data_IF_650070878963
#
_entry.id   IF_650070878963
#
_cell.length_a   1.000
_cell.length_b   1.000
_cell.length_c   1.000
_cell.angle_alpha   90.00
_cell.angle_beta   90.00
_cell.angle_gamma   90.00
#
_symmetry.space_group_name_H-M   'P 1'
#
loop_
_entity.id
_entity.type
_entity.pdbx_description
1 polymer ?
#
# COMPACT_ATOMS: atom_id res chain seq x y z
N UNK A 1 -25.74 31.40 -34.48
CA UNK A 1 -25.65 29.78 -34.39
C UNK A 1 -24.02 29.45 -34.35
N UNK A 2 -23.89 28.94 -33.08
CA UNK A 2 -23.79 27.83 -32.79
C UNK A 2 -23.48 27.62 -31.23
N UNK A 3 -24.95 27.49 -30.66
CA UNK A 3 -23.90 26.67 -29.33
C UNK A 3 -23.13 25.61 -29.62
N UNK A 4 -22.13 25.21 -28.40
CA UNK A 4 -21.41 23.86 -28.12
C UNK A 4 -21.54 23.35 -27.15
N UNK A 5 -23.05 22.57 -27.86
CA UNK A 5 -22.88 21.47 -26.51
C UNK A 5 -21.87 20.61 -26.35
N UNK A 6 -21.52 20.76 -24.81
CA UNK A 6 -20.84 20.08 -23.91
C UNK A 6 -21.70 19.30 -23.48
N UNK A 7 -21.89 18.39 -24.15
CA UNK A 7 -22.53 16.98 -23.64
C UNK A 7 -21.09 16.29 -22.79
N UNK A 8 -20.82 16.53 -21.60
CA UNK A 8 -20.51 15.93 -20.60
C UNK A 8 -20.98 14.47 -20.28
N UNK A 9 -21.06 13.52 -20.56
CA UNK A 9 -21.54 12.13 -20.35
C UNK A 9 -21.71 12.18 -18.80
N UNK A 10 -22.59 12.60 -18.14
CA UNK A 10 -22.69 12.19 -16.74
C UNK A 10 -22.86 10.64 -17.24
N UNK A 11 -22.14 9.70 -16.96
CA UNK A 11 -22.46 8.43 -17.04
C UNK A 11 -23.46 8.26 -15.10
N UNK A 12 -24.48 7.90 -14.99
CA UNK A 12 -25.12 7.73 -13.54
C UNK A 12 -24.10 6.86 -13.47
N UNK A 13 -23.64 7.30 -11.78
CA UNK A 13 -23.25 6.58 -10.67
C UNK A 13 -24.17 5.40 -10.22
N UNK A 14 -23.24 4.77 -10.23
CA UNK A 14 -24.05 2.98 -10.17
C UNK A 14 -24.35 3.05 -8.62
N UNK A 15 -25.42 2.58 -8.08
CA UNK A 15 -25.89 2.66 -7.04
C UNK A 15 -24.80 0.58 -6.17
N UNK A 16 -24.78 1.25 -5.05
CA UNK A 16 -24.19 -0.32 -4.28
C UNK A 16 -24.45 -1.19 -4.27
N UNK A 17 -26.25 -1.76 -5.14
CA UNK A 17 -26.44 -2.48 -5.41
C UNK A 17 -26.14 -3.21 -6.73
N UNK A 18 -26.08 -2.35 -7.72
CA UNK A 18 -25.39 -2.03 -8.93
C UNK A 18 -23.99 -2.86 -9.31
N UNK A 19 -23.28 -2.10 -8.08
CA UNK A 19 -21.62 -2.87 -8.02
C UNK A 19 -21.38 -3.88 -7.33
N UNK A 20 -22.22 -4.43 -6.51
CA UNK A 20 -22.11 -5.83 -6.14
C UNK A 20 -22.60 -6.96 -7.24
N UNK A 21 -23.93 -6.96 -8.25
CA UNK A 21 -24.35 -7.26 -9.24
C UNK A 21 -23.38 -7.18 -10.83
N UNK A 22 -22.30 -6.28 -10.41
CA UNK A 22 -21.17 -6.14 -11.71
C UNK A 22 -20.58 -7.29 -11.06
N UNK A 23 -20.10 -7.26 -9.61
CA UNK A 23 -19.08 -8.09 -8.75
C UNK A 23 -19.58 -9.61 -9.35
N UNK A 24 -20.68 -9.96 -8.96
CA UNK A 24 -21.33 -11.36 -9.24
C UNK A 24 -20.94 -11.29 -10.26
N UNK A 25 -21.35 -10.96 -11.27
CA UNK A 25 -22.07 -11.03 -13.02
C UNK A 25 -20.10 -11.31 -13.78
N UNK A 26 -19.19 -10.88 -12.79
CA UNK A 26 -17.24 -11.21 -13.29
C UNK A 26 -17.00 -12.30 -12.36
N UNK A 27 -17.53 -12.54 -11.13
CA UNK A 27 -17.64 -13.98 -10.63
C UNK A 27 -18.46 -15.07 -10.87
N UNK A 28 -19.35 -15.03 -12.03
CA UNK A 28 -20.12 -16.45 -12.28
C UNK A 28 -20.01 -16.42 -13.70
N UNK A 29 -20.00 -15.56 -14.71
CA UNK A 29 -19.90 -15.32 -15.73
C UNK A 29 -18.59 -14.90 -16.33
N UNK A 30 -17.35 -14.83 -15.80
CA UNK A 30 -16.27 -14.08 -16.48
C UNK A 30 -16.28 -13.93 -18.28
N UNK A 31 -16.45 -15.22 -18.51
CA UNK A 31 -15.99 -15.02 -19.96
C UNK A 31 -16.85 -14.38 -21.42
N UNK A 32 -17.78 -13.70 -20.94
CA UNK A 32 -18.22 -12.51 -20.82
C UNK A 32 -18.22 -10.92 -21.13
N UNK A 33 -16.85 -11.12 -20.02
CA UNK A 33 -16.27 -9.59 -19.70
C UNK A 33 -15.06 -9.78 -19.91
N UNK A 34 -14.33 -10.52 -20.56
CA UNK A 34 -12.67 -10.83 -20.66
C UNK A 34 -12.38 -9.67 -21.94
N UNK A 35 -11.49 -8.56 -21.56
CA UNK A 35 -11.41 -7.84 -22.36
C UNK A 35 -12.04 -6.85 -22.39
N UNK A 36 -13.31 -6.57 -21.72
CA UNK A 36 -14.38 -4.97 -21.46
C UNK A 36 -13.48 -4.18 -20.87
N UNK A 37 -13.45 -2.99 -20.94
CA UNK A 37 -13.71 -1.69 -20.09
C UNK A 37 -13.91 -1.91 -18.78
N UNK A 38 -12.99 -1.39 -17.81
CA UNK A 38 -13.64 -1.64 -16.25
C UNK A 38 -14.70 -0.38 -15.89
N UNK A 39 -15.55 -1.38 -15.00
CA UNK A 39 -16.68 -0.51 -14.94
C UNK A 39 -16.40 0.33 -13.62
N UNK A 40 -16.87 1.33 -13.75
CA UNK A 40 -16.43 2.44 -12.68
C UNK A 40 -17.71 2.27 -11.51
N UNK A 41 -17.78 1.85 -10.21
CA UNK A 41 -18.47 1.56 -9.37
C UNK A 41 -18.33 2.68 -8.19
N UNK A 42 -17.65 3.73 -8.06
CA UNK A 42 -17.31 4.95 -7.29
C UNK A 42 -16.59 5.81 -8.02
N UNK A 43 -16.94 6.96 -7.73
CA UNK A 43 -16.38 8.25 -7.93
C UNK A 43 -16.20 9.06 -6.56
N UNK A 44 -14.96 9.52 -6.44
CA UNK A 44 -15.15 10.63 -5.16
C UNK A 44 -15.22 12.31 -5.78
N UNK A 45 -15.88 12.98 -5.23
CA UNK A 45 -16.08 14.57 -4.61
C UNK A 45 -14.69 15.02 -5.21
N UNK A 46 -14.03 16.00 -6.10
CA UNK A 46 -13.38 17.30 -6.07
C UNK A 46 -12.66 17.39 -4.92
N UNK A 47 -11.73 17.13 -4.58
CA UNK A 47 -10.72 17.42 -3.09
C UNK A 47 -11.92 16.66 -1.47
N UNK A 48 -12.34 15.29 -2.22
CA UNK A 48 -12.72 15.02 -1.05
C UNK A 48 -11.50 14.03 0.18
N UNK A 49 -11.84 14.62 1.13
CA UNK A 49 -11.23 14.34 2.33
C UNK A 49 -10.55 13.04 2.27
N UNK A 50 -9.61 12.46 2.92
CA UNK A 50 -9.03 11.35 2.69
C UNK A 50 -9.94 9.87 4.01
N UNK A 51 -10.71 10.74 4.91
CA UNK A 51 -12.05 10.06 4.99
C UNK A 51 -13.30 9.92 4.76
N UNK A 52 -13.55 10.91 3.85
CA UNK A 52 -14.59 10.61 2.78
C UNK A 52 -14.30 9.42 1.95
N UNK A 53 -12.99 10.03 1.03
CA UNK A 53 -12.79 8.40 0.48
C UNK A 53 -12.72 7.16 1.40
N UNK A 54 -12.09 7.10 2.03
CA UNK A 54 -12.57 5.95 3.11
C UNK A 54 -13.89 5.56 3.11
N UNK A 55 -14.35 5.96 3.91
CA UNK A 55 -15.74 5.65 3.75
C UNK A 55 -16.87 5.38 2.87
N UNK A 56 -16.83 6.20 1.80
CA UNK A 56 -17.14 5.82 0.49
C UNK A 56 -16.95 4.50 -0.41
N UNK A 57 -15.68 4.22 -0.07
CA UNK A 57 -15.19 3.31 -0.73
C UNK A 57 -15.20 2.04 0.28
N UNK A 58 -15.29 1.84 1.92
CA UNK A 58 -16.19 0.76 2.40
C UNK A 58 -17.32 0.75 1.97
N UNK A 59 -18.49 1.37 1.81
CA UNK A 59 -19.85 1.02 1.45
C UNK A 59 -19.71 -0.21 0.04
N UNK A 60 -18.49 0.69 -1.25
CA UNK A 60 -18.82 -0.12 -1.92
C UNK A 60 -18.28 -1.68 -1.99
N UNK A 61 -17.07 -1.24 -1.10
CA UNK A 61 -17.01 -2.92 -0.73
C UNK A 61 -17.32 -3.50 0.38
N UNK A 62 -17.87 -3.52 1.15
CA UNK A 62 -18.83 -3.96 1.71
C UNK A 62 -20.14 -4.64 1.00
N UNK A 63 -20.71 -3.88 0.28
CA UNK A 63 -21.57 -4.49 -0.80
C UNK A 63 -21.25 -5.35 -1.53
N UNK A 64 -19.96 -4.96 -1.81
CA UNK A 64 -19.21 -6.29 -3.17
C UNK A 64 -18.78 -7.74 -2.33
N UNK A 65 -18.11 -7.93 -0.98
CA UNK A 65 -17.93 -8.58 -0.18
C UNK A 65 -19.38 -9.42 0.08
N UNK A 66 -20.30 -8.77 0.58
CA UNK A 66 -21.56 -9.05 1.20
C UNK A 66 -22.77 -9.74 -0.24
N UNK A 67 -21.60 -9.78 -1.11
CA UNK A 67 -22.37 -10.46 -2.50
C UNK A 67 -21.99 -11.73 -2.86
N UNK A 68 -20.15 -11.51 -2.75
CA UNK A 68 -19.33 -12.67 -3.40
C UNK A 68 -19.06 -13.08 -3.06
N UNK A 69 -18.38 -12.89 -1.46
CA UNK A 69 -17.69 -13.03 -0.19
C UNK A 69 -16.27 -12.36 0.04
N UNK A 70 -15.50 -12.55 1.42
CA UNK A 70 -14.30 -12.24 1.14
C UNK A 70 -13.33 -12.19 -0.12
N UNK A 71 -12.18 -11.30 -0.23
CA UNK A 71 -11.00 -11.57 -1.27
C UNK A 71 -10.18 -12.26 -0.84
N UNK A 72 -9.99 -12.77 -1.67
CA UNK A 72 -8.57 -13.74 -1.81
C UNK A 72 -7.34 -12.95 -0.98
N UNK A 73 -7.34 -11.82 -1.60
CA UNK A 73 -6.13 -11.11 -1.76
C UNK A 73 -6.47 -9.53 -1.68
N UNK A 74 -6.22 -8.58 -0.32
CA UNK A 74 -6.76 -7.86 -0.03
C UNK A 74 -5.10 -6.78 -0.44
N UNK A 75 -5.15 -5.65 -0.65
CA UNK A 75 -3.92 -5.08 -1.67
C UNK A 75 -4.45 -3.54 -1.60
N UNK A 76 -2.69 -2.72 -2.05
CA UNK A 76 -3.34 -1.58 -2.24
C UNK A 76 -1.82 -0.96 -3.23
N UNK A 77 -2.22 0.04 -4.04
CA UNK A 77 -1.33 0.48 -4.73
C UNK A 77 -0.80 2.27 -4.40
N UNK A 78 -0.02 2.54 -5.28
CA UNK A 78 0.18 4.06 -4.80
C UNK A 78 -1.19 4.71 -4.71
N UNK A 79 -1.85 4.72 -5.49
CA UNK A 79 -3.46 5.92 -5.97
C UNK A 79 -4.55 5.13 -5.26
N UNK A 80 -4.40 4.11 -4.97
CA UNK A 80 -5.94 3.57 -4.29
C UNK A 80 -5.41 2.15 -4.17
N UNK A 81 -7.03 1.78 -3.70
CA UNK A 81 -7.04 0.22 -3.48
C UNK A 81 -6.82 -0.72 -4.60
N UNK A 82 -6.21 -2.18 -4.60
CA UNK A 82 -6.09 -3.13 -5.07
C UNK A 82 -6.52 -4.71 -4.56
N UNK A 83 -7.58 -4.57 -4.83
CA UNK A 83 -8.38 -5.64 -4.15
C UNK A 83 -8.96 -6.95 -5.18
N UNK A 84 -8.93 -8.34 -4.54
CA UNK A 84 -8.77 -9.64 -5.80
C UNK A 84 -9.44 -10.79 -5.07
N UNK A 85 -10.80 -11.15 -5.69
CA UNK A 85 -11.18 -12.09 -5.53
C UNK A 85 -10.47 -13.51 -6.78
N UNK A 86 -10.07 -14.43 -6.74
CA UNK A 86 -8.70 -14.76 -7.41
C UNK A 86 -8.81 -16.38 -7.68
N UNK A 87 -8.86 -17.13 -8.90
CA UNK A 87 -8.42 -18.23 -8.75
C UNK A 87 -7.60 -18.77 -10.04
N UNK A 88 -7.45 -19.86 -10.28
CA UNK A 88 -6.42 -20.22 -11.04
C UNK A 88 -7.12 -19.77 -12.61
N UNK A 89 -8.32 -19.38 -13.15
CA UNK A 89 -8.73 -19.02 -14.36
C UNK A 89 -9.04 -17.73 -14.36
N UNK A 90 -9.34 -17.22 -13.54
CA UNK A 90 -9.84 -15.37 -13.37
C UNK A 90 -9.23 -14.64 -11.81
N UNK A 91 -9.55 -13.27 -11.84
CA UNK A 91 -9.08 -12.14 -11.13
C UNK A 91 -10.38 -11.03 -11.80
N UNK A 92 -11.34 -11.01 -10.52
CA UNK A 92 -11.96 -9.92 -10.12
C UNK A 92 -11.38 -8.81 -9.51
N UNK A 93 -10.56 -8.05 -10.27
CA UNK A 93 -10.21 -6.44 -9.44
C UNK A 93 -11.48 -5.36 -9.09
N UNK A 94 -10.91 -5.44 -8.18
CA UNK A 94 -11.25 -3.79 -7.48
C UNK A 94 -10.16 -2.81 -7.25
N UNK A 95 -10.17 -2.15 -8.00
CA UNK A 95 -9.00 -0.82 -7.87
C UNK A 95 -9.40 0.33 -7.67
N UNK A 96 -8.74 0.97 -7.44
CA UNK A 96 -9.15 2.45 -7.01
C UNK A 96 -7.85 3.66 -7.51
N UNK A 97 -8.46 4.68 -7.59
CA UNK A 97 -6.90 6.01 -7.30
C UNK A 97 -8.00 6.99 -6.51
N UNK A 98 -7.18 8.17 -6.84
CA UNK A 98 -8.15 9.35 -5.88
C UNK A 98 -8.93 9.90 -6.47
N UNK A 99 -10.08 9.31 -7.65
CA UNK A 99 -10.87 9.48 -8.52
C UNK A 99 -11.95 9.06 -8.29
N UNK A 100 -11.35 7.61 -8.32
CA UNK A 100 -12.46 6.48 -8.55
C UNK A 100 -12.27 4.99 -8.08
N UNK A 101 -12.93 4.63 -8.05
CA UNK A 101 -13.08 2.85 -8.18
C UNK A 101 -13.62 2.33 -8.77
N UNK A 102 -13.07 1.21 -9.73
CA UNK A 102 -13.68 0.17 -10.98
C UNK A 102 -13.48 -1.11 -10.49
N UNK A 103 -14.33 -1.44 -11.18
CA UNK A 103 -14.10 -3.46 -11.25
C UNK A 103 -13.92 -3.48 -12.75
N UNK A 104 -13.45 -4.70 -12.51
CA UNK A 104 -12.66 -5.45 -13.84
C UNK A 104 -12.37 -7.10 -13.66
N UNK A 105 -12.46 -7.75 -14.66
CA UNK A 105 -12.00 -8.98 -14.54
C UNK A 105 -11.15 -9.74 -15.92
N UNK A 106 -10.50 -10.61 -15.48
CA UNK A 106 -8.51 -10.44 -16.16
C UNK A 106 -8.54 -11.70 -15.89
N UNK A 107 -7.99 -12.65 -16.99
CA UNK A 107 -7.38 -14.39 -17.08
C UNK A 107 -6.30 -13.96 -15.68
N UNK A 108 -6.46 -14.80 -15.45
CA UNK A 108 -5.23 -15.12 -14.21
C UNK A 108 -4.04 -14.80 -14.18
N UNK A 109 -3.62 -15.60 -15.19
CA UNK A 109 -1.93 -15.39 -16.15
C UNK A 109 -1.74 -14.71 -16.31
N UNK A 110 -2.63 -14.08 -17.59
CA UNK A 110 -2.30 -12.90 -18.33
C UNK A 110 -2.29 -11.51 -17.32
N UNK A 111 -2.86 -11.48 -16.21
CA UNK A 111 -2.71 -10.03 -15.07
C UNK A 111 -1.56 -10.16 -14.55
N UNK A 112 -1.32 -11.62 -14.27
CA UNK A 112 -0.33 -12.14 -12.90
C UNK A 112 1.64 -11.54 -13.74
N UNK A 113 0.80 -12.27 -15.15
CA UNK A 113 1.87 -12.35 -16.07
C UNK A 113 2.85 -10.32 -15.98
N UNK A 114 1.16 -9.76 -16.56
CA UNK A 114 2.31 -8.13 -16.74
C UNK A 114 2.60 -7.80 -15.35
N UNK A 115 1.56 -8.09 -14.05
CA UNK A 115 2.28 -7.31 -13.29
C UNK A 115 3.59 -7.88 -12.37
N UNK A 116 3.77 -9.20 -12.56
CA UNK A 116 5.69 -9.73 -12.96
C UNK A 116 6.45 -9.15 -13.94
N UNK A 117 6.14 -8.69 -15.09
CA UNK A 117 7.07 -7.82 -15.81
C UNK A 117 7.20 -6.30 -14.99
N UNK A 118 6.09 -6.02 -14.86
CA UNK A 118 5.84 -4.39 -14.49
C UNK A 118 7.05 -4.53 -13.08
N UNK A 119 7.49 -5.24 -12.14
CA UNK A 119 7.89 -5.55 -10.86
C UNK A 119 9.49 -6.16 -11.47
N UNK A 120 9.62 -6.94 -12.17
CA UNK A 120 11.22 -7.26 -12.49
C UNK A 120 11.62 -6.58 -13.90
N UNK A 121 11.22 -5.73 -14.41
CA UNK A 121 11.66 -5.49 -15.68
C UNK A 121 11.22 -3.93 -16.33
N UNK A 122 10.17 -3.31 -15.45
CA UNK A 122 10.42 -1.70 -15.27
C UNK A 122 11.42 -1.33 -13.96
N UNK A 123 10.99 -0.01 -14.03
CA UNK A 123 12.25 0.46 -12.95
C UNK A 123 13.23 1.57 -13.50
N UNK A 124 13.50 2.41 -12.77
CA UNK A 124 15.20 3.29 -12.82
C UNK A 124 16.07 2.01 -13.18
N UNK A 125 17.26 2.45 -14.18
CA UNK A 125 18.09 1.37 -13.98
C UNK A 125 19.40 2.38 -13.08
N UNK A 126 19.05 3.12 -13.08
CA UNK A 126 19.94 4.21 -11.98
C UNK A 126 19.57 5.13 -11.20
N UNK A 127 20.52 5.04 -10.13
CA UNK A 127 20.15 6.40 -9.63
C UNK A 127 20.13 8.06 -9.99
N UNK A 128 20.14 7.94 -10.98
CA UNK A 128 19.79 9.07 -11.74
C UNK A 128 18.64 9.23 -12.74
N UNK A 129 18.20 8.30 -12.57
CA UNK A 129 17.13 8.02 -13.64
C UNK A 129 15.62 8.28 -12.41
N UNK A 130 14.48 9.00 -12.60
CA UNK A 130 13.16 8.98 -11.91
C UNK A 130 12.79 7.50 -11.17
N UNK A 131 12.21 7.42 -10.30
CA UNK A 131 11.66 6.11 -9.77
C UNK A 131 10.21 5.75 -10.55
N UNK A 132 9.67 4.92 -10.36
CA UNK A 132 8.29 4.33 -10.76
C UNK A 132 7.79 4.02 -10.33
N UNK A 133 7.80 4.06 -8.49
CA UNK A 133 7.20 3.10 -7.27
C UNK A 133 5.41 3.22 -7.74
N UNK A 134 4.92 4.70 -8.15
CA UNK A 134 4.17 5.21 -8.10
C UNK A 134 3.18 4.38 -9.50
N UNK A 135 3.67 3.98 -10.25
CA UNK A 135 3.01 3.17 -10.76
C UNK A 135 2.87 1.77 -11.31
N UNK A 136 3.44 1.05 -10.02
CA UNK A 136 3.49 -0.48 -9.64
C UNK A 136 1.93 -0.74 -9.27
N UNK A 137 1.63 -1.99 -9.71
CA UNK A 137 0.21 -2.51 -9.66
C UNK A 137 -0.27 -2.61 -8.52
N UNK A 138 0.22 -2.77 -7.15
CA UNK A 138 0.49 -2.98 -5.92
C UNK A 138 1.67 -2.31 -5.16
N UNK A 139 1.47 -1.76 -4.06
CA UNK A 139 2.77 -1.71 -3.38
C UNK A 139 2.43 -2.49 -2.19
N UNK A 140 1.24 -3.21 -2.01
CA UNK A 140 1.49 -3.90 -0.62
C UNK A 140 -0.07 -5.17 -0.91
N UNK A 141 0.33 -6.17 -0.10
CA UNK A 141 -0.47 -7.42 -0.72
C UNK A 141 -0.99 -8.27 0.79
N UNK A 142 -1.80 -8.80 0.66
CA UNK A 142 -2.16 -9.40 2.20
C UNK A 142 -2.94 -10.85 1.93
N UNK A 143 -2.54 -11.94 1.94
CA UNK A 143 -2.97 -13.11 1.54
C UNK A 143 -4.09 -13.56 3.37
N UNK A 144 -5.33 -13.79 3.43
CA UNK A 144 -5.87 -13.92 4.59
C UNK A 144 -6.20 -15.48 4.74
N UNK A 145 -5.39 -16.31 3.47
CA UNK A 145 -6.13 -17.76 2.83
C UNK A 145 -8.08 -17.24 2.93
N UNK A 146 -8.28 -16.18 1.98
CA UNK A 146 -9.50 -16.36 1.58
C UNK A 146 -10.20 -17.44 0.81
N UNK A 147 -11.51 -17.46 0.06
CA UNK A 147 -12.14 -18.83 -0.42
C UNK A 147 -11.51 -18.94 -1.39
N UNK A 148 -10.72 -17.99 -2.35
CA UNK A 148 -9.89 -18.59 -3.13
C UNK A 148 -9.02 -18.82 -3.07
N UNK A 149 -7.77 -18.99 -4.21
CA UNK A 149 -6.81 -19.74 -4.45
C UNK A 149 -5.48 -18.61 -4.51
N UNK A 150 -4.32 -19.01 -4.20
CA UNK A 150 -3.44 -18.08 -3.57
C UNK A 150 -2.29 -18.32 -4.81
N UNK A 151 -1.36 -17.02 -5.27
CA UNK A 151 -0.58 -17.01 -6.12
C UNK A 151 0.13 -18.28 -6.03
N UNK A 152 0.06 -18.56 -6.92
CA UNK A 152 1.84 -19.65 -7.27
C UNK A 152 2.89 -19.18 -7.40
N UNK A 153 3.08 -18.13 -7.64
CA UNK A 153 4.23 -17.24 -7.81
C UNK A 153 4.10 -15.94 -7.19
N UNK A 154 5.08 -15.17 -6.76
CA UNK A 154 4.31 -13.64 -6.27
C UNK A 154 6.08 -12.96 -6.64
N UNK A 155 5.54 -12.05 -7.30
CA UNK A 155 6.99 -11.24 -8.15
C UNK A 155 7.97 -10.63 -6.74
N UNK A 156 9.16 -11.04 -7.04
CA UNK A 156 10.64 -10.37 -6.32
C UNK A 156 10.23 -8.88 -5.71
N UNK A 157 9.77 -8.08 -6.00
CA UNK A 157 9.38 -6.82 -5.69
C UNK A 157 10.62 -5.82 -6.78
N UNK A 158 10.22 -4.60 -6.80
CA UNK A 158 10.79 -3.59 -6.83
C UNK A 158 11.83 -2.73 -6.20
N UNK A 159 13.16 -3.18 -6.10
CA UNK A 159 14.20 -2.91 -5.78
C UNK A 159 14.20 -1.00 -6.35
N UNK A 160 14.84 -0.36 -5.23
CA UNK A 160 15.25 1.17 -4.82
C UNK A 160 16.59 1.18 -5.68
N UNK A 161 17.49 1.88 -6.33
CA UNK A 161 18.45 2.38 -6.79
C UNK A 161 19.06 3.24 -5.83
N UNK A 162 18.79 4.02 -5.07
CA UNK A 162 19.33 4.67 -4.13
C UNK A 162 18.38 4.90 -3.03
N UNK A 163 18.97 5.59 -1.62
CA UNK A 163 18.14 5.63 -0.86
C UNK A 163 16.92 6.52 -0.85
N UNK A 164 16.85 7.73 -1.74
CA UNK A 164 16.08 8.66 -2.03
C UNK A 164 14.90 7.41 -2.70
N UNK A 165 15.00 7.05 -3.83
CA UNK A 165 14.45 6.13 -4.44
C UNK A 165 13.51 4.87 -3.32
N UNK A 166 14.34 4.72 -2.51
CA UNK A 166 13.43 3.84 -1.30
C UNK A 166 12.75 4.87 0.10
N UNK A 167 13.46 6.07 0.03
CA UNK A 167 12.32 6.93 0.78
C UNK A 167 10.60 7.14 0.14
N UNK A 168 11.03 7.35 -1.22
CA UNK A 168 9.40 7.26 -2.40
C UNK A 168 8.77 6.12 -2.08
N UNK A 169 9.59 4.99 -2.36
CA UNK A 169 8.74 4.05 -2.06
C UNK A 169 7.86 3.76 -1.19
N UNK A 170 8.68 3.83 0.25
CA UNK A 170 7.97 3.98 1.81
C UNK A 170 7.17 4.76 1.85
N UNK A 171 6.93 6.39 1.42
CA UNK A 171 6.32 7.40 1.42
C UNK A 171 5.03 6.46 0.62
N UNK A 172 4.96 6.14 -0.15
CA UNK A 172 4.12 5.87 -1.11
C UNK A 172 3.32 4.66 -0.54
N UNK A 173 4.27 3.71 -0.04
CA UNK A 173 3.50 2.16 0.83
C UNK A 173 3.16 2.70 1.99
N UNK A 174 3.24 3.81 2.93
CA UNK A 174 2.53 4.19 4.03
C UNK A 174 1.40 5.32 3.37
N UNK A 175 1.46 5.96 2.80
CA UNK A 175 0.33 6.69 2.36
C UNK A 175 -1.08 6.06 2.04
N UNK A 176 -0.19 4.27 0.98
CA UNK A 176 -1.28 3.51 0.94
C UNK A 176 -1.85 2.74 1.85
N UNK A 177 -1.46 2.59 3.21
CA UNK A 177 -1.52 2.19 3.92
C UNK A 177 -2.79 2.77 4.88
N UNK A 178 -2.16 4.00 5.59
CA UNK A 178 -2.93 5.10 5.99
C UNK A 178 -4.18 5.20 4.93
N UNK A 179 -4.92 5.25 4.33
CA UNK A 179 -5.66 5.24 3.13
C UNK A 179 -6.45 4.25 2.90
N UNK A 180 -5.70 3.15 2.63
CA UNK A 180 -6.37 2.06 1.90
C UNK A 180 -6.64 0.41 3.05
N UNK A 181 -5.86 0.45 4.20
CA UNK A 181 -5.37 -0.78 4.71
C UNK A 181 -6.52 -0.89 5.50
N UNK A 182 -7.05 0.25 6.87
CA UNK A 182 -8.45 0.16 7.67
C UNK A 182 -9.17 -0.31 6.94
N UNK A 183 -9.91 0.20 5.40
CA UNK A 183 -10.59 -0.34 4.96
C UNK A 183 -11.28 -1.84 4.67
N UNK A 184 -10.24 -2.56 4.06
CA UNK A 184 -10.08 -3.78 3.71
C UNK A 184 -9.86 -4.80 4.62
N UNK A 185 -9.11 -4.07 6.65
CA UNK A 185 -8.59 -5.73 7.52
C UNK A 185 -9.65 -4.40 8.66
N UNK A 186 -10.19 -3.42 8.56
CA UNK A 186 -10.56 -3.36 9.76
C UNK A 186 -9.66 -2.72 10.93
N UNK A 187 -10.04 -2.68 12.25
CA UNK A 187 -9.29 -2.76 13.12
C UNK A 187 -7.87 -3.22 13.94
N UNK A 188 -7.92 -4.26 12.55
CA UNK A 188 -6.27 -4.78 12.70
C UNK A 188 -5.24 -4.03 12.42
N UNK A 189 -3.96 -4.41 12.83
CA UNK A 189 -2.84 -3.56 12.76
C UNK A 189 -1.99 -4.07 11.48
N UNK A 190 -1.13 -3.18 10.88
CA UNK A 190 0.47 -4.01 9.98
C UNK A 190 1.58 -3.42 10.62
N UNK A 191 2.64 -4.08 10.33
CA UNK A 191 4.24 -3.55 10.63
C UNK A 191 5.28 -3.85 9.49
N UNK A 192 5.65 -3.83 9.96
CA UNK A 192 7.78 -4.36 9.52
C UNK A 192 8.12 -3.65 10.10
N UNK A 193 9.79 -4.58 9.92
CA UNK A 193 10.94 -4.14 10.30
C UNK A 193 12.02 -3.97 9.64
N UNK A 194 12.84 -2.92 9.49
CA UNK A 194 13.79 -2.52 8.44
C UNK A 194 14.94 -3.01 9.43
N UNK A 195 16.06 -3.54 8.50
CA UNK A 195 17.35 -3.66 9.07
C UNK A 195 18.33 -3.32 8.55
N UNK A 196 19.54 -2.81 9.12
CA UNK A 196 20.87 -2.46 7.91
C UNK A 196 21.86 -3.38 8.56
N UNK A 197 22.11 -3.49 7.49
CA UNK A 197 23.85 -4.06 7.50
C UNK A 197 24.74 -2.69 8.04
N UNK A 198 24.60 -2.18 7.70
CA UNK A 198 25.51 -1.16 8.10
C UNK A 198 25.69 -1.15 9.67
N UNK A 199 24.31 -0.96 10.21
CA UNK A 199 24.12 -1.21 11.91
C UNK A 199 23.68 -2.40 12.28
N UNK A 200 24.57 -2.98 12.30
CA UNK A 200 24.12 -4.85 12.84
C UNK A 200 23.63 -4.45 14.39
N UNK A 201 22.03 -5.15 14.62
CA UNK A 201 21.62 -5.00 15.85
C UNK A 201 20.38 -3.80 16.13
N UNK A 202 19.98 -3.18 15.10
CA UNK A 202 19.01 -2.31 15.29
C UNK A 202 18.02 -2.62 14.51
N UNK A 203 17.18 -2.22 14.98
CA UNK A 203 15.86 -2.73 14.13
C UNK A 203 15.38 -0.97 14.18
N UNK A 204 14.79 -0.88 13.35
CA UNK A 204 13.33 0.28 13.36
C UNK A 204 12.15 -0.25 12.38
N UNK A 205 11.48 -0.14 13.82
CA UNK A 205 9.80 -0.75 13.63
C UNK A 205 8.85 0.18 12.76
N UNK A 206 8.01 0.12 11.50
CA UNK A 206 7.00 0.70 11.08
C UNK A 206 5.78 0.16 11.21
N UNK A 207 4.54 0.46 12.04
CA UNK A 207 3.83 0.19 12.27
C UNK A 207 2.24 0.90 11.97
N UNK A 208 0.95 0.34 11.61
CA UNK A 208 0.01 1.33 11.12
C UNK A 208 -1.24 0.87 11.97
N UNK A 209 -2.11 0.95 12.78
CA UNK A 209 -3.48 0.93 12.85
C UNK A 209 -4.42 2.14 12.54
N UNK A 210 -5.88 1.73 12.72
CA UNK A 210 -6.66 2.94 12.68
C UNK A 210 -7.00 3.78 13.95
N UNK A 211 -6.74 2.64 15.19
CA UNK A 211 -7.10 3.39 16.34
C UNK A 211 -5.93 4.36 16.64
N UNK A 212 -4.66 3.47 16.49
CA UNK A 212 -3.13 4.20 17.08
C UNK A 212 -2.62 5.06 16.51
N UNK A 213 -3.04 5.02 15.37
CA UNK A 213 -2.60 5.88 14.00
C UNK A 213 -1.38 4.99 13.63
N UNK A 214 -0.37 5.91 12.77
CA UNK A 214 1.07 5.41 12.30
C UNK A 214 2.45 5.87 13.15
N UNK A 215 3.14 4.69 13.65
CA UNK A 215 4.15 4.19 14.59
C UNK A 215 5.38 4.69 13.55
N UNK A 216 6.24 4.92 14.21
CA UNK A 216 7.84 4.42 13.98
C UNK A 216 8.84 4.73 15.60
N UNK A 217 9.43 3.51 15.30
CA UNK A 217 10.41 3.18 16.00
C UNK A 217 11.80 2.50 15.85
N UNK A 218 12.45 3.10 16.96
CA UNK A 218 14.12 2.21 16.90
C UNK A 218 14.66 2.45 17.95
N UNK A 219 15.39 1.16 17.68
CA UNK A 219 15.86 0.32 19.06
C UNK A 219 17.86 1.20 19.26
N UNK A 220 17.86 1.83 20.62
CA UNK A 220 18.57 2.95 20.70
C UNK A 220 19.33 2.60 22.54
N UNK A 221 18.71 0.60 22.67
CA UNK A 221 19.00 0.11 23.87
C UNK A 221 20.39 0.34 24.26
N UNK A 222 21.75 0.43 23.27
CA UNK A 222 22.95 0.49 23.67
C UNK A 222 23.67 1.80 22.91
N UNK A 223 22.38 2.44 23.05
CA UNK A 223 23.19 4.23 22.54
C UNK A 223 23.11 4.27 24.19
N UNK A 224 24.41 5.38 24.08
CA UNK A 224 24.40 6.87 25.09
C UNK A 224 23.24 7.21 26.07
N UNK A 225 23.46 6.99 27.23
CA UNK A 225 22.08 7.91 27.73
C UNK A 225 22.67 9.06 28.50
N UNK A 226 22.65 10.25 27.41
CA UNK A 226 23.45 11.47 27.72
C UNK A 226 21.91 12.49 27.43
N UNK A 227 22.09 13.76 27.88
CA UNK A 227 21.14 14.91 27.45
C UNK A 227 21.10 15.22 25.76
N UNK A 228 23.14 15.09 25.53
CA UNK A 228 23.32 15.51 23.84
C UNK A 228 22.67 14.41 23.12
N UNK A 229 22.82 12.99 23.37
CA UNK A 229 22.05 12.01 22.80
C UNK A 229 20.77 12.91 22.43
N UNK A 230 20.09 12.72 23.66
CA UNK A 230 18.20 12.91 23.45
C UNK A 230 18.24 14.45 22.79
N UNK A 231 18.71 15.36 22.57
CA UNK A 231 19.08 16.40 22.12
C UNK A 231 19.29 16.07 20.58
N UNK A 232 20.05 15.39 19.65
CA UNK A 232 20.60 15.03 18.88
C UNK A 232 19.21 14.07 18.76
N UNK A 233 18.91 13.25 18.85
CA UNK A 233 17.18 12.17 18.55
C UNK A 233 16.34 13.28 18.39
N UNK A 234 15.88 14.46 19.40
CA UNK A 234 14.67 15.48 18.41
C UNK A 234 15.55 15.93 17.54
N UNK A 235 16.44 16.68 17.51
CA UNK A 235 16.73 17.37 16.34
C UNK A 235 16.40 16.55 15.26
N UNK A 236 16.72 15.39 15.12
CA UNK A 236 16.34 14.18 13.79
C UNK A 236 14.69 14.31 14.07
N UNK A 237 14.14 14.13 14.63
CA UNK A 237 12.49 14.47 14.57
C UNK A 237 12.04 13.08 15.47
N UNK A 238 12.74 12.72 16.52
CA UNK A 238 12.43 11.52 18.02
C UNK A 238 11.79 12.24 18.54
N UNK A 239 10.38 11.70 19.11
CA UNK A 239 9.28 12.40 19.91
C UNK A 239 10.05 12.23 21.58
N UNK A 240 9.92 10.77 21.81
CA UNK A 240 9.71 10.29 22.97
C UNK A 240 10.90 8.96 23.40
N UNK A 241 10.99 8.73 24.13
CA UNK A 241 12.11 7.40 24.08
C UNK A 241 11.66 6.54 25.92
N UNK A 242 10.95 5.10 25.28
CA UNK A 242 10.71 4.26 26.04
C UNK A 242 11.78 2.80 26.32
N UNK A 243 11.75 2.62 27.95
CA UNK A 243 12.86 1.39 27.23
C UNK A 243 13.70 1.60 26.81
N UNK A 244 14.39 2.34 26.41
CA UNK A 244 16.03 2.23 25.36
C UNK A 244 15.46 2.36 23.86
N UNK A 245 13.91 2.71 23.67
CA UNK A 245 13.44 2.74 22.26
C UNK A 245 13.34 4.12 22.36
N UNK A 246 13.79 4.46 20.86
CA UNK A 246 13.07 6.24 20.25
C UNK A 246 11.80 6.09 19.37
N UNK A 247 10.95 7.11 19.83
CA UNK A 247 9.86 6.62 18.97
C UNK A 247 9.02 8.22 18.59
N UNK A 248 8.35 7.99 17.59
CA UNK A 248 7.43 9.20 17.09
C UNK A 248 6.02 8.46 16.78
N UNK A 249 4.90 9.24 17.13
CA UNK A 249 3.74 9.21 16.66
C UNK A 249 2.89 9.69 15.55
N UNK A 250 1.93 9.33 15.12
CA UNK A 250 0.93 9.91 14.26
C UNK A 250 -0.58 9.66 14.77
N UNK A 251 -1.41 10.01 15.33
CA UNK A 251 -2.52 9.25 15.39
C UNK A 251 -3.33 9.45 15.01
N UNK A 252 -3.33 10.86 13.89
CA UNK A 252 -4.46 10.88 12.73
C UNK A 252 -3.41 11.15 11.35
N UNK A 253 -2.90 10.10 11.09
CA UNK A 253 -2.07 10.56 10.03
C UNK A 253 -2.66 10.72 8.60
N UNK A 254 -2.07 11.43 7.54
CA UNK A 254 -1.90 12.32 6.50
C UNK A 254 -0.87 11.29 5.54
N UNK A 255 -1.15 11.99 4.20
CA UNK A 255 0.37 11.87 3.57
C UNK A 255 1.24 12.67 3.76
N UNK A 256 1.16 13.85 4.24
CA UNK A 256 1.88 14.25 4.81
C UNK A 256 2.65 13.59 5.73
N UNK A 257 1.93 12.73 7.10
CA UNK A 257 2.66 12.63 8.17
C UNK A 257 3.31 10.89 7.47
N UNK A 258 2.89 10.50 6.74
CA UNK A 258 3.27 9.18 5.70
C UNK A 258 5.15 9.25 5.17
N UNK A 259 4.75 11.07 4.67
CA UNK A 259 6.48 11.48 4.12
C UNK A 259 7.30 11.46 5.45
N UNK A 260 6.63 12.75 6.55
CA UNK A 260 7.69 12.85 7.65
C UNK A 260 8.37 11.64 8.52
N UNK A 261 7.29 10.46 8.29
CA UNK A 261 8.09 8.83 8.52
C UNK A 261 8.82 8.40 7.92
N UNK A 262 8.89 8.34 6.52
CA UNK A 262 9.34 7.67 5.66
C UNK A 262 11.04 8.94 5.57
N UNK A 263 11.02 9.87 5.98
CA UNK A 263 12.16 11.10 5.81
C UNK A 263 12.81 10.91 6.94
N UNK A 264 12.23 10.79 8.35
CA UNK A 264 12.77 10.10 9.57
C UNK A 264 13.24 8.90 9.33
N UNK A 265 12.90 8.08 8.94
CA UNK A 265 13.33 6.48 8.69
C UNK A 265 14.91 6.68 7.72
N UNK A 266 14.69 7.25 6.89
CA UNK A 266 16.08 7.45 6.07
C UNK A 266 17.12 8.52 7.03
N UNK A 267 17.02 9.33 7.66
CA UNK A 267 17.61 10.29 8.30
C UNK A 267 18.19 9.60 9.88
N UNK A 268 17.40 8.81 9.81
CA UNK A 268 17.74 7.96 10.95
C UNK A 268 19.21 6.58 10.27
N UNK A 269 18.63 5.79 9.14
CA UNK A 269 19.35 4.84 8.50
C UNK A 269 20.86 5.52 8.06
N UNK A 270 20.86 7.24 7.47
CA UNK A 270 22.15 7.87 7.12
C UNK A 270 22.92 8.00 8.57
N UNK A 271 22.32 8.25 9.44
CA UNK A 271 23.06 8.68 10.38
C UNK A 271 23.69 7.49 11.11
N UNK A 272 23.13 6.32 10.60
CA UNK A 272 23.75 4.94 11.61
C UNK A 272 24.68 4.26 10.53
N UNK A 273 24.85 5.21 9.37
CA UNK A 273 26.01 4.75 7.92
C UNK A 273 25.09 3.89 7.07
N UNK A 274 24.27 3.62 6.87
CA UNK A 274 23.61 3.40 5.69
C UNK A 274 23.72 4.15 4.88
N UNK A 275 23.81 3.70 2.96
CA UNK A 275 24.68 4.18 2.33
C UNK A 275 23.99 3.59 0.56
N UNK A 276 23.25 2.88 0.87
CA UNK A 276 22.70 2.15 -0.15
C UNK A 276 21.68 1.07 0.49
N UNK A 277 20.26 1.36 -0.96
CA UNK A 277 19.32 0.05 -0.62
C UNK A 277 19.89 -1.40 -0.53
N UNK A 278 20.29 -1.65 -1.35
CA UNK A 278 21.32 -3.28 -0.99
C UNK A 278 21.29 -3.36 0.40
N UNK A 279 21.87 -2.42 1.39
CA UNK A 279 22.18 -2.94 2.66
C UNK A 279 21.00 -3.03 3.32
N UNK A 280 20.06 -2.70 3.13
CA UNK A 280 18.60 -2.56 4.22
C UNK A 280 17.82 -4.14 3.81
N UNK A 281 17.19 -4.23 4.54
CA UNK A 281 16.67 -5.59 4.52
C UNK A 281 14.85 -5.33 5.62
N UNK A 282 13.59 -5.40 4.35
CA UNK A 282 12.62 -5.76 5.26
C UNK A 282 12.62 -7.22 6.08
N UNK A 283 11.68 -7.28 7.31
CA UNK A 283 11.52 -8.35 7.86
C UNK A 283 10.57 -8.36 8.84
N UNK A 284 9.65 -9.15 9.44
CA UNK A 284 8.44 -9.66 10.23
C UNK A 284 7.22 -8.47 9.79
N UNK A 285 6.99 -8.63 8.64
CA UNK A 285 5.83 -8.14 7.94
C UNK A 285 4.90 -8.68 7.99
N UNK A 286 3.97 -8.23 9.10
CA UNK A 286 2.36 -8.59 9.65
C UNK A 286 1.48 -7.84 9.58
N UNK A 287 0.55 -8.82 9.38
CA UNK A 287 -1.03 -7.68 9.76
C UNK A 287 -1.84 -8.46 10.71
N UNK A 288 -1.55 -8.22 11.88
CA UNK A 288 -1.80 -9.43 13.14
C UNK A 288 -1.71 -10.55 13.77
N UNK A 289 -0.97 -10.72 12.88
CA UNK A 289 -0.32 -11.90 12.45
C UNK A 289 -1.31 -13.01 12.18
N UNK A 290 -2.45 -12.54 11.12
CA UNK A 290 -3.56 -13.44 10.31
C UNK A 290 -3.01 -13.42 8.67
N UNK A 291 -2.56 -14.37 8.21
CA UNK A 291 -2.27 -13.68 6.86
C UNK A 291 -0.69 -13.83 6.47
N UNK A 292 -0.66 -13.73 5.42
CA UNK A 292 1.03 -13.20 4.60
C UNK A 292 0.87 -12.15 4.16
N UNK A 293 1.71 -11.01 4.48
CA UNK A 293 1.69 -9.68 4.67
C UNK A 293 2.73 -9.44 3.03
N UNK A 294 2.80 -9.12 2.36
CA UNK A 294 3.88 -8.83 1.12
C UNK A 294 3.89 -7.57 0.93
N UNK A 295 5.18 -6.95 1.25
CA UNK A 295 5.63 -5.73 0.74
C UNK A 295 6.53 -5.38 -1.19
N UNK A 296 5.93 -5.97 -1.87
CA UNK A 296 6.40 -5.64 -3.33
C UNK A 296 7.26 -4.94 -3.16
N UNK A 297 6.14 -3.36 -3.09
CA UNK A 297 6.36 -1.47 -3.96
C UNK A 297 7.20 -1.45 -2.52
N UNK A 298 7.80 -1.70 -2.04
CA UNK A 298 8.69 -1.36 -0.54
C UNK A 298 10.17 -0.69 -0.65
N UNK A 299 10.70 -1.07 -2.34
CA UNK A 299 12.06 -0.75 -2.73
C UNK A 299 13.47 -1.66 -1.93
N UNK A 300 12.91 -2.77 -0.67
CA UNK A 300 14.39 -3.72 -0.04
C UNK A 300 13.61 -4.80 -0.71
N UNK A 301 14.74 -5.90 -0.23
CA UNK A 301 14.69 -6.84 -0.24
C UNK A 301 13.84 -7.37 1.15
N UNK A 302 13.10 -8.73 1.33
CA UNK A 302 12.19 -8.90 2.26
C UNK A 302 12.36 -10.07 2.74
#
# INVERSE_FOLDING_TARGET
MSDMENTGTNQPMLSLGDAAEFALAFHDAPDLYFGSEPVQVLAYEPGASLRERREAFRQVYGAIVARIGEPTLYGGSAEGPNVRWRDCRRVVLLAGSYHRAQLSVHHTDALEGDERRSFEWGGAWSASEPHDFDLLPYTWQLDRSGPGERPIELPGGRLASCLEHFQSALELLLAAWVEQLAVQVGDDWASFSVYSSADRGRQLLISYALEDGLHISVDDRDGEDSPERAQLMHSRGWQSRDRGWWQTDFPEPDRQEASAVAHLAITELRARGTKEPDELRARDASCKDRGELWLPGLGIRH
#
